data_IF_216243419028
#
_entry.id   IF_216243419028
#
_cell.length_a   1.000
_cell.length_b   1.000
_cell.length_c   1.000
_cell.angle_alpha   90.00
_cell.angle_beta   90.00
_cell.angle_gamma   90.00
#
_symmetry.space_group_name_H-M   'P 1'
#
loop_
_entity.id
_entity.type
_entity.pdbx_description
1 polymer ?
#
# COMPACT_ATOMS: atom_id res chain seq x y z
N UNK A 1 31.24 -32.10 23.71
CA UNK A 1 30.94 -30.31 23.67
C UNK A 1 30.89 -29.71 22.51
N UNK A 2 31.64 -29.98 21.23
CA UNK A 2 32.30 -29.04 20.29
C UNK A 2 31.07 -29.25 19.17
N UNK A 3 30.25 -30.16 19.04
CA UNK A 3 28.89 -29.75 18.33
C UNK A 3 27.83 -29.08 19.13
N UNK A 4 28.10 -28.70 19.97
CA UNK A 4 27.04 -27.82 20.41
C UNK A 4 27.53 -26.60 20.33
N UNK A 5 28.80 -26.35 20.32
CA UNK A 5 29.44 -25.37 20.53
C UNK A 5 29.43 -24.59 19.12
N UNK A 6 29.03 -24.95 18.04
CA UNK A 6 29.31 -25.05 16.84
C UNK A 6 27.95 -24.51 16.46
N UNK A 7 27.20 -25.07 16.82
CA UNK A 7 25.74 -24.92 16.85
C UNK A 7 25.38 -23.44 17.25
N UNK A 8 25.85 -22.91 18.53
CA UNK A 8 26.07 -22.11 19.00
C UNK A 8 26.59 -20.53 18.32
N UNK A 9 27.56 -20.75 18.09
CA UNK A 9 28.48 -20.03 17.12
C UNK A 9 27.61 -19.68 16.28
N UNK A 10 27.03 -20.63 15.07
CA UNK A 10 26.40 -20.46 14.20
C UNK A 10 24.98 -19.68 14.26
N UNK A 11 24.07 -19.89 15.25
CA UNK A 11 23.25 -18.91 15.98
C UNK A 11 23.34 -17.79 16.25
N UNK A 12 24.80 -17.40 16.62
CA UNK A 12 25.02 -16.01 16.88
C UNK A 12 25.62 -14.91 15.87
N UNK A 13 25.61 -15.70 14.93
CA UNK A 13 26.19 -15.82 13.76
C UNK A 13 24.96 -14.74 12.59
N UNK A 14 24.08 -16.15 12.79
CA UNK A 14 22.98 -15.59 11.97
C UNK A 14 21.91 -14.46 12.53
N UNK A 15 22.16 -14.51 13.85
CA UNK A 15 21.37 -13.63 14.65
C UNK A 15 22.08 -12.28 14.24
N UNK A 16 23.19 -12.23 14.47
CA UNK A 16 23.77 -10.51 14.13
C UNK A 16 23.74 -10.48 12.45
N UNK A 17 23.95 -10.94 11.79
CA UNK A 17 23.27 -11.05 10.50
C UNK A 17 22.10 -10.27 10.30
N UNK A 18 21.26 -11.41 10.60
CA UNK A 18 19.38 -10.96 10.92
C UNK A 18 19.57 -9.00 11.19
N UNK A 19 20.33 -9.10 12.73
CA UNK A 19 20.14 -7.52 13.12
C UNK A 19 20.64 -6.19 12.23
N UNK A 20 21.91 -6.61 11.53
CA UNK A 20 22.59 -6.00 10.36
C UNK A 20 21.81 -5.51 9.53
N UNK A 21 21.28 -6.87 8.40
CA UNK A 21 20.04 -6.44 7.57
C UNK A 21 18.60 -6.01 7.87
N UNK A 22 18.02 -5.62 8.99
CA UNK A 22 17.18 -4.90 9.60
C UNK A 22 17.88 -3.71 9.77
N UNK A 23 18.71 -3.42 9.94
CA UNK A 23 19.54 -2.04 10.62
C UNK A 23 19.79 -1.35 9.00
N UNK A 24 19.96 -1.83 7.72
CA UNK A 24 20.28 -1.11 6.66
C UNK A 24 19.63 -0.33 6.50
N UNK A 25 19.86 1.08 6.11
CA UNK A 25 19.00 2.44 5.61
C UNK A 25 18.55 2.25 4.41
N UNK A 26 17.06 2.50 3.74
CA UNK A 26 16.85 2.00 2.92
C UNK A 26 16.12 3.45 1.85
N UNK A 27 15.84 3.69 1.30
CA UNK A 27 14.98 4.84 1.08
C UNK A 27 13.54 4.56 0.94
N UNK A 28 12.95 5.61 1.22
CA UNK A 28 11.17 5.69 1.19
C UNK A 28 11.12 7.07 0.70
N UNK A 29 9.72 7.12 0.08
CA UNK A 29 9.24 8.34 -0.28
C UNK A 29 8.09 8.66 1.24
N UNK A 30 7.95 9.99 1.14
CA UNK A 30 7.35 10.64 2.09
C UNK A 30 6.24 11.82 1.95
N UNK A 31 4.95 12.06 1.98
CA UNK A 31 4.22 13.14 1.44
C UNK A 31 4.21 13.90 2.87
N UNK A 32 4.73 14.95 2.98
CA UNK A 32 4.50 16.01 4.29
C UNK A 32 3.83 17.14 3.32
N UNK A 33 2.96 17.76 3.94
CA UNK A 33 2.83 18.98 3.76
C UNK A 33 2.59 19.50 1.98
N UNK A 34 2.01 18.58 1.31
CA UNK A 34 2.06 18.67 -0.64
C UNK A 34 3.48 18.12 -1.10
N UNK A 35 4.61 18.03 0.11
CA UNK A 35 5.72 17.43 -0.81
C UNK A 35 5.79 16.53 -0.67
N UNK A 36 6.67 15.70 -1.50
CA UNK A 36 7.27 14.54 -1.31
C UNK A 36 8.93 14.13 -1.13
N UNK A 37 8.92 13.98 0.04
CA UNK A 37 11.12 13.78 -0.10
C UNK A 37 10.98 12.45 -0.10
N UNK A 38 12.13 11.73 0.02
CA UNK A 38 13.07 10.77 -0.37
C UNK A 38 13.53 10.98 1.13
N UNK A 39 13.39 9.86 2.15
CA UNK A 39 13.90 9.88 3.48
C UNK A 39 14.92 8.44 3.41
N UNK A 40 15.71 8.68 4.72
CA UNK A 40 16.39 7.04 4.86
C UNK A 40 15.64 6.32 6.09
N UNK A 41 15.06 5.21 5.56
CA UNK A 41 14.97 5.05 7.17
C UNK A 41 15.77 3.20 7.33
N UNK A 42 15.52 2.77 8.39
CA UNK A 42 15.99 1.53 8.53
C UNK A 42 15.09 0.33 7.97
N UNK A 43 15.22 -0.69 7.54
CA UNK A 43 14.63 -1.47 7.00
C UNK A 43 13.72 -2.49 7.69
N UNK A 44 14.23 -2.33 8.52
CA UNK A 44 12.95 -2.67 9.85
C UNK A 44 11.86 -2.60 9.40
N UNK A 45 11.64 -0.57 10.09
CA UNK A 45 10.84 0.20 9.72
C UNK A 45 9.75 0.32 8.68
N UNK A 46 10.71 0.18 7.56
CA UNK A 46 9.84 -0.40 6.13
C UNK A 46 9.29 -1.38 6.27
N UNK A 47 9.38 -2.79 6.73
CA UNK A 47 8.73 -4.04 7.02
C UNK A 47 7.72 -3.73 7.81
N UNK A 48 7.87 -2.89 8.99
CA UNK A 48 7.00 -2.68 9.52
C UNK A 48 5.42 -1.80 9.17
N UNK A 49 5.74 -0.95 8.31
CA UNK A 49 5.30 0.10 7.52
C UNK A 49 4.29 -0.83 7.32
N UNK A 50 4.74 -2.02 6.02
CA UNK A 50 3.98 -2.32 5.01
C UNK A 50 3.30 -3.68 5.44
N UNK A 51 3.22 -4.38 6.92
CA UNK A 51 2.81 -5.04 7.26
C UNK A 51 1.10 -4.31 7.90
N UNK A 52 1.77 -3.31 8.52
CA UNK A 52 0.61 -2.06 8.96
C UNK A 52 -0.28 -1.95 8.14
N UNK A 53 0.18 -1.46 6.86
CA UNK A 53 -0.58 -1.28 5.89
C UNK A 53 -1.31 -2.19 5.11
N UNK A 54 -0.83 -3.24 5.49
CA UNK A 54 -1.24 -4.71 4.57
C UNK A 54 -2.94 -4.92 5.67
N UNK A 55 -2.05 -5.14 7.06
CA UNK A 55 -2.93 -4.98 7.90
C UNK A 55 -4.42 -4.44 7.56
N UNK A 56 -4.40 -2.62 7.75
CA UNK A 56 -5.31 -2.19 7.46
C UNK A 56 -6.27 -1.99 6.10
N UNK A 57 -5.72 -2.27 5.15
CA UNK A 57 -5.78 -2.58 3.57
C UNK A 57 -7.14 -3.80 4.17
N UNK A 58 -6.48 -4.89 4.01
CA UNK A 58 -7.64 -6.11 4.93
C UNK A 58 -8.82 -6.14 5.76
N UNK A 59 -8.70 -5.49 6.97
CA UNK A 59 -9.64 -4.49 8.01
C UNK A 59 -10.47 -3.91 7.24
N UNK A 60 -10.05 -2.95 6.50
CA UNK A 60 -10.82 -2.05 5.12
C UNK A 60 -12.09 -2.65 4.62
N UNK A 61 -11.47 -3.23 3.54
CA UNK A 61 -11.50 -4.30 2.61
C UNK A 61 -12.86 -5.49 3.28
N UNK A 62 -12.60 -5.98 4.62
CA UNK A 62 -13.65 -7.18 5.33
C UNK A 62 -14.40 -6.18 5.48
N UNK A 63 -14.81 -5.15 5.95
CA UNK A 63 -15.98 -3.67 6.53
C UNK A 63 -16.41 -4.06 5.20
N UNK A 64 -15.85 -3.21 4.17
CA UNK A 64 -16.62 -2.92 2.76
C UNK A 64 -17.52 -4.40 2.21
N UNK A 65 -16.65 -5.35 2.31
CA UNK A 65 -17.67 -6.41 1.85
C UNK A 65 -18.34 -6.95 2.32
N UNK A 66 -18.63 -6.92 3.80
CA UNK A 66 -18.84 -7.55 4.76
C UNK A 66 -20.35 -7.95 4.34
N UNK A 67 -21.07 -9.41 4.35
CA UNK A 67 -21.94 -10.05 3.95
C UNK A 67 -22.47 -10.00 2.20
N UNK A 68 -21.51 -9.60 1.64
CA UNK A 68 -21.63 -9.12 -0.26
C UNK A 68 -21.65 -11.46 -0.60
N UNK A 69 -22.44 -11.08 -1.30
CA UNK A 69 -23.10 -12.89 -1.27
C UNK A 69 -22.39 -13.19 -2.90
N UNK A 70 -21.55 -12.60 -3.41
CA UNK A 70 -20.92 -12.81 -4.93
C UNK A 70 -19.61 -11.55 -5.38
N UNK A 71 -19.03 -11.94 -5.97
CA UNK A 71 -17.97 -10.86 -6.23
C UNK A 71 -18.48 -10.08 -7.20
N UNK A 72 -19.24 -9.76 -7.55
CA UNK A 72 -19.92 -8.53 -8.35
C UNK A 72 -21.04 -7.60 -6.87
N UNK A 73 -21.27 -7.95 -6.56
CA UNK A 73 -21.56 -7.40 -5.07
C UNK A 73 -20.29 -7.05 -4.44
N UNK A 74 -19.29 -7.77 -4.03
CA UNK A 74 -17.99 -6.98 -3.67
C UNK A 74 -17.39 -5.65 -3.99
N UNK A 75 -17.59 -5.89 -6.00
CA UNK A 75 -16.93 -4.84 -6.66
C UNK A 75 -17.94 -3.90 -6.58
N UNK A 76 -19.37 -3.78 -6.60
CA UNK A 76 -20.05 -2.97 -6.38
C UNK A 76 -20.23 -1.80 -5.06
N UNK A 77 -20.24 -2.70 -3.99
CA UNK A 77 -19.56 -1.91 -2.70
C UNK A 77 -18.48 -1.46 -2.80
N UNK A 78 -17.18 -1.97 -3.16
CA UNK A 78 -15.84 -1.19 -2.88
C UNK A 78 -16.04 0.33 -3.73
N UNK A 79 -16.67 -0.01 -5.00
CA UNK A 79 -17.00 1.19 -5.64
C UNK A 79 -17.77 2.28 -5.18
N UNK A 80 -18.70 2.13 -4.57
CA UNK A 80 -19.69 2.92 -3.68
C UNK A 80 -18.71 3.31 -2.50
N UNK A 81 -18.33 2.48 -1.91
CA UNK A 81 -17.28 3.47 -1.12
C UNK A 81 -16.08 4.06 -1.57
N UNK A 82 -15.32 3.77 -2.59
CA UNK A 82 -14.61 4.44 -3.29
C UNK A 82 -15.14 5.72 -3.78
N UNK A 83 -16.09 5.75 -4.24
CA UNK A 83 -16.75 6.75 -4.74
C UNK A 83 -17.56 8.05 -3.43
N UNK A 84 -17.81 7.49 -2.82
CA UNK A 84 -18.43 7.48 -1.11
C UNK A 84 -16.88 8.72 -0.81
N UNK A 85 -15.99 7.84 -0.21
CA UNK A 85 -15.07 8.65 0.66
C UNK A 85 -13.51 9.26 -0.22
N UNK A 86 -13.44 9.28 -1.43
CA UNK A 86 -12.18 9.67 -2.16
C UNK A 86 -12.89 10.94 -3.09
N UNK A 87 -12.61 11.70 -2.62
CA UNK A 87 -13.10 13.22 -3.45
C UNK A 87 -12.16 13.37 -4.01
N UNK A 88 -12.44 14.39 -4.82
CA UNK A 88 -12.00 15.04 -6.10
C UNK A 88 -10.46 16.07 -5.75
N UNK A 89 -9.43 15.77 -5.84
CA UNK A 89 -8.39 17.11 -5.22
C UNK A 89 -8.66 18.07 -5.89
N UNK A 90 -8.94 19.20 -4.93
CA UNK A 90 -8.92 20.37 -5.04
C UNK A 90 -8.03 20.82 -6.34
N UNK A 91 -8.39 22.08 -7.05
CA UNK A 91 -7.72 22.63 -8.27
C UNK A 91 -6.04 23.28 -7.74
N UNK A 92 -6.03 23.47 -6.28
CA UNK A 92 -5.46 24.38 -6.09
C UNK A 92 -4.75 23.34 -4.92
N UNK A 93 -4.35 22.09 -4.98
CA UNK A 93 -3.19 21.49 -4.21
C UNK A 93 -2.76 20.69 -5.37
N UNK A 94 -1.48 20.10 -4.88
CA UNK A 94 -0.60 19.51 -5.92
C UNK A 94 -1.13 18.48 -5.29
N UNK A 95 -0.83 17.39 -6.80
CA UNK A 95 -0.62 16.01 -6.59
C UNK A 95 -0.07 15.61 -6.22
N UNK A 96 0.29 14.41 -5.19
CA UNK A 96 1.13 14.19 -4.21
C UNK A 96 0.92 12.15 -4.91
N UNK A 97 2.10 12.41 -5.27
CA UNK A 97 2.45 10.73 -5.86
C UNK A 97 3.03 9.68 -4.84
N UNK A 98 2.12 9.80 -3.96
CA UNK A 98 2.35 8.28 -2.72
C UNK A 98 1.76 7.44 -2.88
N UNK A 99 2.08 6.53 -1.76
CA UNK A 99 1.32 5.33 -2.02
C UNK A 99 -0.26 5.31 -1.82
N UNK A 100 -0.95 4.21 -2.53
CA UNK A 100 -2.26 4.05 -2.26
C UNK A 100 -3.01 4.47 -0.79
N UNK A 101 -2.43 3.72 -0.05
CA UNK A 101 -2.96 4.10 1.54
C UNK A 101 -2.91 5.27 2.30
N UNK A 102 -2.23 6.52 1.55
CA UNK A 102 -2.35 7.60 1.77
C UNK A 102 -3.65 8.63 1.15
N UNK A 103 -3.80 8.24 0.18
CA UNK A 103 -4.91 8.43 -0.52
C UNK A 103 -6.16 8.29 -0.02
N UNK A 104 -6.47 7.12 0.46
CA UNK A 104 -7.53 6.55 1.29
C UNK A 104 -7.58 7.39 2.87
N UNK A 105 -6.24 7.70 3.28
CA UNK A 105 -6.32 8.29 4.60
C UNK A 105 -6.72 9.38 4.55
N UNK A 106 -5.80 10.14 3.33
CA UNK A 106 -6.86 11.67 3.39
C UNK A 106 -8.04 12.19 2.47
N UNK A 107 -8.65 11.06 2.23
CA UNK A 107 -10.23 11.27 1.50
C UNK A 107 -10.07 11.88 -0.07
N UNK A 108 -9.30 12.04 -0.18
CA UNK A 108 -9.01 13.01 -1.86
C UNK A 108 -7.97 12.45 -2.70
N UNK A 109 -8.17 12.87 -4.15
CA UNK A 109 -7.35 11.98 -5.26
C UNK A 109 -7.29 12.63 -6.48
N UNK A 110 -7.00 12.86 -7.38
CA UNK A 110 -7.18 12.53 -9.03
C UNK A 110 -7.71 11.47 -9.84
N UNK A 111 -7.90 11.54 -10.63
CA UNK A 111 -8.85 10.10 -11.54
C UNK A 111 -8.31 9.06 -11.65
N UNK A 112 -6.76 9.24 -11.84
CA UNK A 112 -5.73 7.77 -11.42
C UNK A 112 -5.90 7.36 -10.17
N UNK A 113 -5.33 8.28 -9.01
CA UNK A 113 -5.40 7.89 -8.06
C UNK A 113 -6.21 7.00 -7.32
N UNK A 114 -7.82 7.69 -7.61
CA UNK A 114 -9.44 7.07 -7.31
C UNK A 114 -9.41 5.65 -8.20
N UNK A 115 -9.02 5.45 -9.29
CA UNK A 115 -8.56 4.02 -9.54
C UNK A 115 -7.77 3.24 -9.18
N UNK A 116 -7.02 3.76 -8.50
CA UNK A 116 -5.34 2.99 -7.57
C UNK A 116 -6.06 2.27 -6.78
N UNK A 117 -7.38 3.36 -5.98
CA UNK A 117 -7.35 3.07 -4.75
C UNK A 117 -8.58 2.05 -4.76
N UNK A 118 -9.22 2.05 -6.03
CA UNK A 118 -10.30 1.26 -6.03
C UNK A 118 -9.73 -0.32 -6.61
N UNK A 119 -8.60 -0.65 -7.83
CA UNK A 119 -7.84 -1.40 -7.98
C UNK A 119 -7.68 -2.60 -6.75
N UNK A 120 -6.76 -1.03 -6.13
CA UNK A 120 -5.95 -1.67 -5.11
C UNK A 120 -6.64 -2.71 -3.79
N UNK A 121 -8.23 -2.11 -3.66
CA UNK A 121 -9.08 -2.87 -2.78
C UNK A 121 -9.79 -3.97 -3.70
N UNK A 122 -10.10 -3.82 -4.72
CA UNK A 122 -10.65 -5.13 -5.05
C UNK A 122 -9.47 -6.13 -5.53
N UNK A 123 -8.10 -5.96 -5.71
CA UNK A 123 -7.11 -7.16 -5.09
C UNK A 123 -6.99 -7.66 -3.86
N UNK A 124 -7.09 -7.05 -2.66
CA UNK A 124 -7.35 -7.24 -1.23
C UNK A 124 -8.16 -8.02 -0.95
N UNK A 125 -9.20 -7.78 -1.80
CA UNK A 125 -10.85 -8.74 -1.56
C UNK A 125 -10.68 -10.02 -2.34
N UNK A 126 -9.55 -10.03 -3.04
CA UNK A 126 -9.11 -11.91 -4.22
C UNK A 126 -10.06 -11.47 -5.73
N UNK A 127 -10.40 -10.27 -5.93
CA UNK A 127 -10.88 -10.11 -7.23
C UNK A 127 -9.88 -9.08 -7.65
N UNK A 128 -9.26 -9.98 -8.94
CA UNK A 128 -8.10 -9.89 -9.84
C UNK A 128 -8.61 -8.32 -10.47
N UNK A 129 -7.86 -7.26 -10.38
CA UNK A 129 -8.25 -5.90 -11.30
C UNK A 129 -6.94 -5.43 -11.44
N UNK A 130 -6.72 -4.65 -12.58
CA UNK A 130 -6.02 -4.05 -12.98
C UNK A 130 -6.11 -2.71 -13.51
N UNK A 131 -5.59 -1.73 -13.67
CA UNK A 131 -5.63 -0.52 -14.78
C UNK A 131 -5.54 -0.45 -16.08
N UNK A 132 -6.04 -0.11 -16.91
CA UNK A 132 -5.60 -0.09 -18.42
C UNK A 132 -6.06 1.61 -18.81
N UNK A 133 -5.35 1.95 -19.41
CA UNK A 133 -5.61 2.96 -20.08
C UNK A 133 -5.66 3.11 -21.49
N UNK A 134 -7.39 3.66 -22.34
CA UNK A 134 -7.21 3.53 -23.29
C UNK A 134 -6.97 4.85 -23.88
N UNK A 135 -5.97 5.21 -25.11
CA UNK A 135 -5.74 6.09 -25.68
C UNK A 135 -6.81 6.32 -27.07
N UNK A 136 -7.45 7.12 -26.88
CA UNK A 136 -8.07 6.98 -28.39
C UNK A 136 -7.45 8.04 -29.31
N UNK A 137 -6.46 7.25 -30.85
CA UNK A 137 -5.88 8.12 -31.41
C UNK A 137 -6.79 9.72 -32.00
N UNK A 138 -6.65 10.40 -31.48
CA UNK A 138 -7.30 11.48 -32.44
C UNK A 138 -6.54 12.16 -33.70
N UNK A 139 -7.31 11.59 -34.45
CA UNK A 139 -6.98 11.40 -35.94
C UNK A 139 -7.50 12.96 -36.72
N UNK A 140 -6.41 13.83 -36.07
CA UNK A 140 -6.32 15.31 -36.56
C UNK A 140 -5.72 15.12 -38.05
#
# INVERSE_FOLDING_TARGET
MKKKLSKIIFLALVTVGIFILLNLSVNTKQGIDYKVSSIKIPLYLKTLGFFDRYYNYRELVKRIVHGAASDEEKVMRISRWTYANIRKAPKELPVVDDHVWHIIVRGYGVKDQFQDVFTALCNISGIGAFFSALYTEDKS
#
